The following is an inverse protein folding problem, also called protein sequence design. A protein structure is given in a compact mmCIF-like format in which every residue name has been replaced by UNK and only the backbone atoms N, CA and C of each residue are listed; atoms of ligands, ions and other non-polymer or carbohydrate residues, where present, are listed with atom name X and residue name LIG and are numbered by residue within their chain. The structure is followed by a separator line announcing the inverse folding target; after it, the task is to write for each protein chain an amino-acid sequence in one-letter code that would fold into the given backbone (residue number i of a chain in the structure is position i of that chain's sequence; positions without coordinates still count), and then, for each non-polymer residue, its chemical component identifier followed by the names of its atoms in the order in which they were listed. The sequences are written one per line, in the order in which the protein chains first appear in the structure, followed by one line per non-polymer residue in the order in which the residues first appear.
data_IF_636969733240
#
_entry.id   IF_636969733240
#
_cell.length_a   1.000
_cell.length_b   1.000
_cell.length_c   1.000
_cell.angle_alpha   90.00
_cell.angle_beta   90.00
_cell.angle_gamma   90.00
#
_symmetry.space_group_name_H-M   'P 1'
#
loop_
_entity.id
_entity.type
_entity.pdbx_description
1 polymer ?
#
# COMPACT_ATOMS: atom_id res chain seq x y z
N UNK A 1 -46.36 42.22 -1.37
CA UNK A 1 -46.61 41.34 -2.13
C UNK A 1 -45.02 40.84 -2.38
N UNK A 2 -44.39 39.97 -2.65
CA UNK A 2 -43.24 39.68 -3.05
C UNK A 2 -41.68 39.41 -1.79
N UNK A 3 -42.49 38.80 -1.05
CA UNK A 3 -41.30 37.80 -0.21
C UNK A 3 -41.24 36.20 -0.06
N UNK A 4 -42.01 35.66 -0.55
CA UNK A 4 -41.85 34.05 -0.41
C UNK A 4 -40.87 33.24 -1.57
N UNK A 5 -40.48 34.67 -2.59
CA UNK A 5 -39.63 34.31 -3.87
C UNK A 5 -38.34 33.69 -3.12
N UNK A 6 -37.75 34.93 -2.72
CA UNK A 6 -36.10 34.52 -2.06
C UNK A 6 -35.57 33.69 -1.10
N UNK A 7 -36.72 32.95 -0.27
CA UNK A 7 -36.41 31.81 0.53
C UNK A 7 -36.41 30.38 -0.39
N UNK A 8 -37.41 30.40 -1.00
CA UNK A 8 -36.83 28.82 -2.18
C UNK A 8 -35.57 29.14 -3.12
N UNK A 9 -34.86 30.20 -3.42
CA UNK A 9 -33.86 30.15 -4.37
C UNK A 9 -32.79 29.75 -3.10
N UNK A 10 -32.36 29.87 -2.09
CA UNK A 10 -31.06 29.23 -1.13
C UNK A 10 -31.18 28.09 -0.88
N UNK A 11 -32.58 27.49 -1.16
CA UNK A 11 -32.59 25.94 -0.75
C UNK A 11 -32.00 25.47 -1.89
N UNK A 12 -31.98 26.03 -3.08
CA UNK A 12 -31.84 25.10 -4.09
C UNK A 12 -30.19 25.08 -4.23
N UNK A 13 -29.35 25.90 -3.46
CA UNK A 13 -27.93 25.89 -3.83
C UNK A 13 -27.16 24.96 -2.86
N UNK A 14 -27.78 23.89 -2.06
CA UNK A 14 -27.22 22.86 -1.67
C UNK A 14 -27.07 21.38 -2.19
N UNK A 15 -27.23 21.87 -3.81
CA UNK A 15 -27.47 20.31 -4.40
C UNK A 15 -26.08 19.68 -4.86
N UNK A 16 -26.26 18.86 -4.09
CA UNK A 16 -24.91 17.83 -4.44
C UNK A 16 -23.93 17.52 -5.04
N UNK A 17 -22.62 17.54 -4.30
CA UNK A 17 -21.60 17.88 -4.43
C UNK A 17 -21.66 16.35 -4.67
N UNK A 18 -22.15 15.37 -5.51
CA UNK A 18 -22.33 13.89 -5.08
C UNK A 18 -20.50 13.84 -5.85
N UNK A 19 -19.89 13.62 -5.16
CA UNK A 19 -18.16 13.30 -5.31
C UNK A 19 -18.42 11.65 -6.65
N UNK A 20 -18.28 11.77 -7.84
CA UNK A 20 -18.17 10.84 -8.93
C UNK A 20 -17.80 9.62 -7.78
N UNK A 21 -17.92 8.16 -7.97
CA UNK A 21 -17.73 7.53 -7.21
C UNK A 21 -16.33 6.98 -7.89
N UNK A 22 -15.64 7.15 -6.72
CA UNK A 22 -13.99 6.69 -7.67
C UNK A 22 -14.19 5.97 -8.58
N UNK A 23 -13.75 6.21 -9.91
CA UNK A 23 -13.89 4.98 -10.71
C UNK A 23 -13.72 3.51 -10.52
N UNK A 24 -14.30 2.85 -10.64
CA UNK A 24 -14.40 1.36 -10.16
C UNK A 24 -13.14 0.67 -10.79
N UNK A 25 -12.18 -0.15 -9.97
CA UNK A 25 -11.42 -0.60 -10.75
C UNK A 25 -12.15 -2.38 -11.29
N UNK A 26 -13.05 -2.85 -10.58
CA UNK A 26 -13.06 -3.65 -11.09
C UNK A 26 -13.29 -4.11 -12.38
N UNK A 27 -12.87 -5.34 -12.80
CA UNK A 27 -12.89 -6.26 -14.08
C UNK A 27 -11.67 -4.88 -14.98
N UNK A 28 -10.69 -4.56 -14.72
CA UNK A 28 -9.74 -3.97 -15.25
C UNK A 28 -8.71 -4.69 -14.94
N UNK A 29 -7.68 -4.71 -15.84
CA UNK A 29 -6.30 -5.14 -15.63
C UNK A 29 -5.15 -4.36 -15.03
N UNK A 30 -4.19 -5.10 -14.27
CA UNK A 30 -3.27 -3.97 -13.32
C UNK A 30 -2.51 -2.88 -14.79
N UNK A 31 -2.67 -3.27 -15.43
CA UNK A 31 -2.12 -2.08 -16.74
C UNK A 31 -2.84 -0.90 -16.94
N UNK A 32 -4.32 -1.43 -16.96
CA UNK A 32 -4.95 -0.26 -16.88
C UNK A 32 -5.35 0.62 -16.13
N UNK A 33 -5.17 0.31 -15.15
CA UNK A 33 -5.62 1.29 -13.53
C UNK A 33 -3.78 2.15 -13.28
N UNK A 34 -2.77 1.36 -13.45
CA UNK A 34 -1.64 2.21 -13.38
C UNK A 34 -0.67 2.65 -12.30
N UNK A 35 -1.50 1.46 -11.45
CA UNK A 35 -0.62 1.78 -9.96
C UNK A 35 0.33 1.42 -9.33
N UNK A 36 0.94 0.49 -10.00
CA UNK A 36 2.10 0.37 -9.88
C UNK A 36 3.20 -0.57 -11.25
N UNK A 37 4.36 0.32 -11.56
CA UNK A 37 5.13 0.07 -12.46
C UNK A 37 5.73 -0.96 -12.77
N UNK A 38 5.18 -1.99 -13.54
CA UNK A 38 5.22 -3.64 -13.93
C UNK A 38 7.15 -4.03 -14.25
N UNK A 39 7.91 -2.84 -14.14
CA UNK A 39 9.16 -3.06 -13.88
C UNK A 39 9.54 -3.44 -12.01
N UNK A 40 8.57 -2.70 -11.03
CA UNK A 40 8.84 -2.83 -9.48
C UNK A 40 7.68 -4.50 -9.22
N UNK A 41 6.90 -4.52 -10.09
CA UNK A 41 6.18 -5.74 -9.83
C UNK A 41 7.08 -6.88 -10.04
N UNK A 42 7.66 -7.33 -11.39
CA UNK A 42 8.22 -8.06 -12.18
C UNK A 42 9.52 -8.35 -11.02
N UNK A 43 9.97 -7.62 -10.00
CA UNK A 43 11.27 -7.89 -9.54
C UNK A 43 11.06 -7.98 -7.96
N UNK A 44 9.43 -8.01 -7.61
CA UNK A 44 8.95 -8.44 -6.24
C UNK A 44 8.26 -9.59 -5.95
N UNK A 45 7.76 -9.80 -7.00
CA UNK A 45 6.98 -11.31 -7.32
C UNK A 45 7.13 -12.51 -8.23
N UNK A 46 7.15 -13.63 -7.55
CA UNK A 46 7.80 -14.82 -8.67
C UNK A 46 7.17 -14.51 -10.10
N UNK A 47 8.21 -14.63 -11.21
CA UNK A 47 7.51 -15.06 -13.15
C UNK A 47 6.11 -15.63 -12.86
N UNK A 48 5.73 -16.14 -12.40
CA UNK A 48 4.41 -17.34 -12.57
C UNK A 48 3.10 -16.75 -12.21
N UNK A 49 3.36 -15.48 -11.33
CA UNK A 49 2.50 -15.31 -10.41
C UNK A 49 2.55 -13.69 -11.16
N UNK A 50 3.57 -12.96 -11.69
CA UNK A 50 3.58 -12.03 -12.38
C UNK A 50 2.74 -11.61 -13.62
N UNK A 51 2.88 -12.62 -14.37
CA UNK A 51 2.46 -13.04 -15.96
C UNK A 51 0.72 -13.24 -15.64
N UNK A 52 0.36 -13.68 -14.26
CA UNK A 52 -0.99 -14.10 -14.09
C UNK A 52 -2.15 -12.64 -13.63
N UNK A 53 -0.81 -11.78 -12.76
CA UNK A 53 -1.43 -10.64 -12.37
C UNK A 53 -1.50 -9.31 -13.25
N UNK A 54 -1.09 -9.42 -14.43
CA UNK A 54 -1.15 -8.46 -15.25
C UNK A 54 -2.28 -8.71 -16.26
N UNK A 55 -2.89 -9.95 -16.61
CA UNK A 55 -4.00 -10.32 -17.29
C UNK A 55 -5.72 -10.92 -16.68
N UNK A 56 -4.90 -10.71 -15.07
CA UNK A 56 -6.42 -10.81 -14.58
C UNK A 56 -7.09 -9.63 -14.23
N UNK A 57 -8.14 -9.98 -14.17
CA UNK A 57 -9.08 -8.30 -13.87
C UNK A 57 -9.10 -8.41 -12.19
N UNK A 58 -8.82 -7.32 -11.84
CA UNK A 58 -9.12 -6.77 -10.56
C UNK A 58 -10.57 -6.98 -10.35
N UNK A 59 -10.91 -7.47 -9.37
CA UNK A 59 -12.28 -8.04 -8.20
C UNK A 59 -12.24 -6.33 -7.27
N UNK A 60 -11.51 -6.02 -6.72
CA UNK A 60 -11.54 -4.61 -6.07
C UNK A 60 -10.14 -3.89 -5.62
N UNK A 61 -10.08 -2.41 -5.52
CA UNK A 61 -9.02 -1.86 -4.54
C UNK A 61 -9.42 -1.29 -3.21
N UNK A 62 -8.77 -2.09 -2.32
CA UNK A 62 -8.52 -1.00 -1.41
C UNK A 62 -7.43 -0.23 -0.62
N UNK A 63 -7.37 1.04 -0.39
CA UNK A 63 -6.08 2.18 -0.19
C UNK A 63 -6.56 2.16 1.71
N UNK A 64 -5.18 1.85 2.21
CA UNK A 64 -5.16 2.02 3.23
C UNK A 64 -3.97 3.51 3.03
N UNK A 65 -4.41 3.92 3.59
CA UNK A 65 -2.91 5.54 4.34
C UNK A 65 -2.68 5.25 5.61
N UNK A 66 -1.30 5.46 5.92
CA UNK A 66 -0.87 5.70 7.49
C UNK A 66 0.43 6.91 7.28
N UNK A 67 1.13 6.52 8.40
CA UNK A 67 2.02 7.68 8.61
C UNK A 67 3.39 7.28 9.06
N UNK A 68 4.61 7.11 8.17
CA UNK A 68 5.97 6.19 9.22
C UNK A 68 6.32 6.96 9.85
N UNK A 69 6.94 6.43 10.96
CA UNK A 69 7.20 6.73 12.26
C UNK A 69 8.83 5.68 12.39
N UNK A 70 10.08 6.38 12.30
CA UNK A 70 11.21 4.91 11.96
C UNK A 70 11.02 3.99 10.89
N UNK A 71 10.80 2.94 11.52
CA UNK A 71 10.72 1.88 10.33
C UNK A 71 9.42 1.53 10.78
N UNK A 72 8.16 1.68 11.32
CA UNK A 72 6.96 1.55 11.32
C UNK A 72 5.88 2.29 11.27
N UNK A 73 4.79 1.72 10.71
CA UNK A 73 3.68 2.39 10.27
C UNK A 73 2.53 2.84 11.30
N UNK A 74 1.46 3.60 11.60
CA UNK A 74 1.27 3.91 12.79
C UNK A 74 -0.32 5.11 11.67
N UNK A 75 -1.75 5.03 12.79
CA UNK A 75 -2.51 6.13 12.23
C UNK A 75 -3.17 5.80 10.75
N UNK A 76 -3.07 4.21 10.69
CA UNK A 76 -3.72 3.66 9.31
C UNK A 76 -5.58 3.60 9.13
N UNK A 77 -5.59 3.78 8.22
CA UNK A 77 -6.96 4.94 8.09
C UNK A 77 -7.22 4.10 6.43
N UNK A 78 -8.43 3.68 6.46
CA UNK A 78 -9.12 2.91 4.63
C UNK A 78 -9.40 4.46 4.37
N UNK A 79 -9.07 4.93 3.12
CA UNK A 79 -9.28 5.85 2.62
C UNK A 79 -10.14 5.24 1.47
N UNK A 80 -10.08 4.27 0.91
CA UNK A 80 -10.93 3.51 -0.44
C UNK A 80 -11.02 2.21 -0.12
N UNK A 81 -12.49 1.61 0.10
CA UNK A 81 -12.70 -0.33 -0.15
C UNK A 81 -13.56 -0.27 -0.89
N UNK A 82 -13.29 -0.52 -1.75
CA UNK A 82 -14.45 -1.15 -3.30
C UNK A 82 -14.74 -2.68 -2.79
N UNK A 83 -15.20 -2.84 -2.00
CA UNK A 83 -15.78 -4.33 -1.61
C UNK A 83 -16.33 -4.18 -0.58
N UNK A 84 -17.14 -2.75 0.11
CA UNK A 84 -17.84 -3.13 0.97
C UNK A 84 -17.32 -3.41 2.16
N UNK A 85 -16.32 -3.30 2.44
CA UNK A 85 -15.70 -3.41 3.72
C UNK A 85 -14.98 -4.74 4.03
N UNK A 86 -15.48 -5.79 3.16
CA UNK A 86 -14.91 -7.44 3.40
C UNK A 86 -13.23 -7.80 3.89
N UNK A 87 -12.41 -6.76 2.88
CA UNK A 87 -11.32 -6.95 3.49
C UNK A 87 -10.30 -6.00 4.13
N UNK A 88 -11.37 -4.96 4.18
CA UNK A 88 -10.58 -4.09 5.66
C UNK A 88 -10.07 -3.98 6.41
N UNK A 89 -9.97 -5.28 7.11
CA UNK A 89 -9.81 -5.13 9.11
C UNK A 89 -7.90 -6.36 8.23
N UNK A 90 -8.02 -6.97 7.11
CA UNK A 90 -7.33 -7.52 7.03
C UNK A 90 -6.03 -6.90 6.19
N UNK A 91 -6.09 -5.69 5.52
CA UNK A 91 -5.66 -4.52 4.93
C UNK A 91 -5.12 -3.61 5.92
N UNK A 92 -6.25 -3.45 7.20
CA UNK A 92 -5.37 -2.44 8.18
C UNK A 92 -4.48 -3.23 9.00
N UNK A 93 -4.71 -4.33 9.45
CA UNK A 93 -3.58 -5.42 10.16
C UNK A 93 -2.46 -5.76 9.22
N UNK A 94 -2.46 -5.50 8.05
CA UNK A 94 -1.03 -6.36 6.84
C UNK A 94 -0.20 -4.65 7.33
N UNK A 95 -1.10 -3.22 6.76
CA UNK A 95 -0.38 -2.33 7.40
C UNK A 95 0.21 -1.92 8.55
N UNK A 96 -0.46 -2.32 9.76
CA UNK A 96 0.27 -2.18 11.06
C UNK A 96 2.01 -3.42 11.04
N UNK A 97 1.37 -4.37 10.62
CA UNK A 97 2.66 -5.21 10.50
C UNK A 97 3.75 -4.85 9.57
N UNK A 98 3.36 -3.90 8.53
CA UNK A 98 4.29 -3.63 7.87
C UNK A 98 5.73 -2.87 8.26
N UNK A 99 6.87 -3.11 7.68
CA UNK A 99 8.21 -2.85 8.21
C UNK A 99 8.88 -1.37 7.22
N UNK A 100 9.07 -0.44 7.35
CA UNK A 100 9.47 0.20 6.32
C UNK A 100 11.01 0.05 6.70
N UNK A 101 11.75 -0.39 5.40
CA UNK A 101 13.09 -0.83 5.89
C UNK A 101 14.12 0.36 4.62
N UNK A 102 14.71 1.17 5.45
CA UNK A 102 15.32 2.46 5.01
C UNK A 102 16.16 3.47 5.88
N UNK A 103 16.85 4.35 6.01
CA UNK A 103 17.32 5.08 7.27
C UNK A 103 16.50 6.47 7.08
N UNK A 104 15.28 6.13 7.95
CA UNK A 104 14.31 6.99 8.20
C UNK A 104 14.64 7.65 9.62
N UNK A 105 16.00 7.30 9.85
CA UNK A 105 16.61 7.55 11.22
C UNK A 105 17.77 9.04 11.12
N UNK A 106 17.65 9.76 11.69
CA UNK A 106 18.95 10.92 11.82
C UNK A 106 18.71 12.04 10.89
N UNK A 107 19.04 12.39 10.22
CA UNK A 107 19.17 13.48 9.34
C UNK A 107 18.00 14.53 8.47
N UNK A 108 16.54 13.88 8.94
CA UNK A 108 15.98 14.81 8.76
C UNK A 108 14.88 15.23 9.97
N UNK A 109 15.20 16.25 10.73
CA UNK A 109 14.18 16.64 11.99
C UNK A 109 12.88 16.80 11.16
N UNK A 110 11.89 15.88 11.31
CA UNK A 110 10.75 15.84 11.24
C UNK A 110 10.07 15.62 9.69
N UNK A 111 9.97 14.67 8.68
CA UNK A 111 9.44 14.56 7.95
C UNK A 111 8.64 13.18 7.98
N UNK A 112 7.76 12.92 8.70
CA UNK A 112 6.27 12.29 9.27
C UNK A 112 5.88 12.00 7.69
N UNK A 113 6.20 11.02 7.12
CA UNK A 113 6.29 10.61 5.56
C UNK A 113 4.91 9.93 5.30
N UNK A 114 3.83 10.20 4.67
CA UNK A 114 2.75 9.31 4.17
C UNK A 114 2.90 8.56 3.66
N UNK A 115 2.16 7.11 3.62
CA UNK A 115 2.22 6.15 3.22
C UNK A 115 0.74 4.96 2.84
N UNK A 116 0.58 5.22 1.25
CA UNK A 116 -0.40 4.36 0.92
C UNK A 116 -0.37 3.44 0.48
N UNK A 117 -0.33 2.30 1.38
CA UNK A 117 -0.53 0.90 0.92
C UNK A 117 -1.92 0.88 0.13
N UNK A 118 -1.52 -0.42 -1.08
CA UNK A 118 -3.04 -0.33 -2.09
C UNK A 118 -2.89 -1.68 -1.94
N UNK A 119 -3.60 -2.35 -1.90
CA UNK A 119 -4.50 -3.61 -1.66
C UNK A 119 -5.66 -3.88 -2.80
N UNK A 120 -5.30 -4.77 -3.88
CA UNK A 120 -5.46 -5.46 -5.03
C UNK A 120 -6.45 -6.82 -5.14
N UNK A 121 -7.30 -6.86 -4.93
CA UNK A 121 -8.27 -8.06 -4.89
C UNK A 121 -8.87 -8.68 -5.78
N UNK A 122 -8.51 -9.75 -5.99
CA UNK A 122 -8.27 -10.91 -7.40
C UNK A 122 -8.92 -11.81 -6.98
N UNK A 123 -10.25 -12.37 -8.15
CA UNK A 123 -10.69 -13.87 -7.79
C UNK A 123 -10.20 -14.88 -8.78
N UNK A 124 -9.67 -15.83 -7.99
CA UNK A 124 -9.11 -17.06 -8.58
C UNK A 124 -9.66 -18.36 -8.97
N UNK A 125 -9.58 -19.59 -9.22
CA UNK A 125 -10.03 -20.87 -9.60
C UNK A 125 -9.73 -21.14 -7.88
N UNK A 126 -8.93 -20.98 -7.47
CA UNK A 126 -8.41 -21.20 -6.38
C UNK A 126 -9.01 -20.56 -4.76
N UNK A 127 -9.58 -19.34 -5.19
CA UNK A 127 -10.11 -18.64 -4.29
C UNK A 127 -9.91 -17.02 -4.56
N UNK A 128 -9.37 -16.43 -3.79
CA UNK A 128 -9.23 -15.24 -3.41
C UNK A 128 -7.66 -15.00 -3.43
N UNK A 129 -6.75 -13.67 -4.07
CA UNK A 129 -5.64 -13.70 -3.84
C UNK A 129 -5.57 -11.61 -3.53
N UNK A 130 -4.31 -11.78 -2.63
CA UNK A 130 -4.95 -9.89 -2.42
C UNK A 130 -2.83 -9.80 -2.85
N UNK A 131 -2.73 -8.84 -3.46
CA UNK A 131 -1.45 -7.94 -3.88
C UNK A 131 -1.45 -6.80 -3.12
N UNK A 132 -0.37 -6.49 -2.35
CA UNK A 132 -0.53 -5.29 -1.40
C UNK A 132 0.85 -4.96 -1.95
N UNK A 133 0.86 -3.83 -2.28
CA UNK A 133 1.88 -2.84 -1.94
C UNK A 133 1.80 -1.06 -1.81
N UNK A 134 2.96 -1.45 -1.64
CA UNK A 134 2.84 0.52 -0.46
C UNK A 134 3.89 1.87 -1.02
N UNK A 135 3.42 2.59 -1.35
CA UNK A 135 3.65 4.31 -2.07
C UNK A 135 3.96 5.27 -1.05
N UNK A 136 5.09 5.68 -1.28
CA UNK A 136 5.38 7.26 -0.22
C UNK A 136 4.80 7.91 -1.63
N UNK A 137 3.58 9.32 -0.32
CA UNK A 137 2.86 10.06 -0.99
C UNK A 137 4.08 11.10 -0.98
N UNK A 138 5.62 11.27 -1.46
CA UNK A 138 6.05 12.87 -1.98
C UNK A 138 6.46 13.11 -2.58
N UNK A 139 6.37 13.84 -3.26
CA UNK A 139 7.04 14.88 -4.77
C UNK A 139 8.81 14.60 -4.69
N UNK A 140 9.08 13.97 -5.90
CA UNK A 140 10.10 13.13 -6.29
C UNK A 140 10.63 12.06 -6.03
N UNK A 141 9.70 10.89 -5.43
CA UNK A 141 10.15 9.93 -5.28
C UNK A 141 9.74 8.81 -6.23
N UNK A 142 10.03 8.55 -7.38
CA UNK A 142 10.36 7.73 -8.63
C UNK A 142 9.72 6.44 -7.96
N UNK A 143 8.52 5.52 -8.32
CA UNK A 143 8.31 4.60 -7.76
C UNK A 143 8.99 3.23 -8.09
N UNK A 144 10.08 3.18 -9.24
CA UNK A 144 11.41 3.27 -10.03
C UNK A 144 12.12 2.05 -8.83
N UNK A 145 12.39 3.36 -8.02
CA UNK A 145 14.14 2.96 -6.91
C UNK A 145 13.34 2.13 -5.18
N UNK A 146 12.02 1.99 -5.52
CA UNK A 146 11.09 1.09 -4.30
C UNK A 146 11.70 -0.52 -5.06
N UNK A 147 12.60 -1.17 -4.00
CA UNK A 147 12.77 -2.43 -3.86
C UNK A 147 11.86 -3.27 -2.83
N UNK A 148 11.61 -4.55 -2.71
CA UNK A 148 10.75 -5.24 -2.26
C UNK A 148 9.47 -4.91 -1.75
N UNK A 149 8.29 -4.24 -2.34
CA UNK A 149 7.40 -3.44 -1.82
C UNK A 149 6.03 -3.88 -2.19
N UNK A 150 6.40 -5.17 -2.32
CA UNK A 150 5.27 -6.03 -3.20
C UNK A 150 4.84 -7.18 -2.62
N UNK A 151 3.92 -8.17 -2.12
CA UNK A 151 3.51 -8.85 -1.44
C UNK A 151 1.92 -9.40 -1.73
N UNK A 152 2.38 -10.58 -2.02
CA UNK A 152 0.87 -11.73 -2.44
C UNK A 152 0.66 -12.60 -1.73
N UNK A 153 -0.40 -12.76 -1.24
CA UNK A 153 -1.17 -13.49 -0.49
C UNK A 153 -2.89 -14.59 -0.80
N UNK A 154 -2.75 -15.33 -0.50
CA UNK A 154 -4.21 -16.05 -0.97
C UNK A 154 -4.74 -16.53 0.26
N UNK A 155 -6.00 -16.39 0.00
CA UNK A 155 -7.08 -16.76 1.42
C UNK A 155 -7.10 -18.08 0.51
N UNK A 156 -7.25 -19.04 1.44
CA UNK A 156 -7.20 -20.58 2.16
C UNK A 156 -8.77 -20.85 1.97
N UNK A 157 -8.95 -22.08 2.07
CA UNK A 157 -10.67 -22.98 2.12
C UNK A 157 -10.80 -22.32 3.18
N UNK A 158 -9.91 -22.47 4.17
CA UNK A 158 -10.10 -22.60 6.09
C UNK A 158 -10.12 -20.83 6.60
N UNK A 159 -10.06 -19.89 5.20
CA UNK A 159 -10.20 -18.64 5.99
C UNK A 159 -8.97 -18.33 6.17
N UNK A 160 -7.65 -18.57 6.34
CA UNK A 160 -6.39 -18.24 6.66
C UNK A 160 -5.68 -17.55 5.75
N UNK A 161 -4.72 -16.43 5.34
CA UNK A 161 -4.40 -15.54 4.41
C UNK A 161 -2.91 -16.44 4.61
N UNK A 162 -2.69 -17.08 3.51
CA UNK A 162 -1.13 -17.24 3.27
C UNK A 162 -0.50 -16.35 2.67
N UNK A 163 0.83 -16.20 2.86
CA UNK A 163 1.88 -15.14 2.32
C UNK A 163 2.68 -15.99 0.94
N UNK A 164 2.42 -15.72 0.23
CA UNK A 164 3.23 -16.44 -1.28
C UNK A 164 4.88 -15.64 -1.20
N UNK A 165 5.56 -16.07 -0.77
CA UNK A 165 7.26 -15.54 -0.83
C UNK A 165 7.82 -15.44 -2.32
N UNK A 166 8.37 -13.95 -2.14
CA UNK A 166 8.62 -13.66 -3.48
C UNK A 166 10.07 -13.94 -3.78
N UNK A 167 11.09 -13.62 -4.62
CA UNK A 167 12.14 -14.45 -4.88
C UNK A 167 12.64 -14.51 -3.13
N UNK A 168 13.73 -15.58 -3.40
CA UNK A 168 14.86 -15.45 -1.90
C UNK A 168 15.26 -14.13 -1.30
N UNK A 169 15.75 -13.29 -1.75
CA UNK A 169 16.51 -12.06 -1.15
C UNK A 169 15.63 -10.57 -0.89
N UNK A 170 13.96 -10.97 -1.04
CA UNK A 170 13.14 -10.11 -0.77
C UNK A 170 12.24 -10.45 0.29
N UNK A 171 12.83 -9.77 1.87
CA UNK A 171 12.14 -10.03 3.13
C UNK A 171 10.96 -9.06 2.92
N UNK A 172 10.10 -9.44 3.84
CA UNK A 172 8.82 -8.02 4.11
C UNK A 172 8.70 -6.63 3.27
N UNK A 173 7.91 -6.33 3.18
CA UNK A 173 6.48 -5.65 2.43
C UNK A 173 7.50 -4.33 2.80
N UNK A 174 8.81 -3.62 1.69
CA UNK A 174 9.96 -2.55 1.89
C UNK A 174 9.89 -1.69 1.51
N UNK A 175 9.74 -0.40 1.96
CA UNK A 175 10.17 0.71 0.39
C UNK A 175 10.89 1.42 1.04
N UNK A 176 11.92 1.70 0.40
CA UNK A 176 13.61 2.14 0.19
C UNK A 176 13.08 3.47 0.18
N UNK A 177 14.21 4.76 0.36
CA UNK A 177 14.06 6.16 0.00
C UNK A 177 14.64 6.10 -1.26
N UNK A 178 13.98 6.89 -2.27
CA UNK A 178 15.33 7.09 -3.62
C UNK A 178 16.83 7.72 -2.77
N UNK A 179 18.24 7.04 -3.18
CA UNK A 179 19.28 7.52 -3.26
C UNK A 179 20.11 6.92 -1.92
N UNK A 180 19.25 6.07 -1.06
CA UNK A 180 19.52 5.30 -0.17
C UNK A 180 20.04 4.03 -0.55
N UNK A 181 21.49 3.84 -0.87
CA UNK A 181 22.27 2.92 -1.26
C UNK A 181 22.71 2.09 0.26
N UNK A 182 22.47 0.91 0.53
CA UNK A 182 22.56 0.05 1.22
C UNK A 182 24.14 0.50 1.84
N UNK A 183 23.98 1.28 3.14
CA UNK A 183 25.37 1.66 4.10
C UNK A 183 25.66 0.60 4.71
N UNK A 184 26.25 -0.68 4.33
CA UNK A 184 26.31 -1.83 5.12
C UNK A 184 27.76 -1.65 6.19
N UNK A 185 28.25 -0.37 6.40
CA UNK A 185 28.81 -0.20 7.05
C UNK A 185 27.80 0.38 8.54
N UNK A 186 26.93 1.14 8.08
CA UNK A 186 25.97 1.27 9.43
C UNK A 186 24.93 0.55 9.57
N UNK A 187 24.58 -0.14 8.91
CA UNK A 187 24.03 -1.80 9.48
C UNK A 187 25.05 -3.24 10.18
N UNK A 188 25.81 -3.08 10.41
CA UNK A 188 27.27 -3.31 10.95
C UNK A 188 27.55 -2.55 11.99
N UNK A 189 27.32 -1.62 12.07
CA UNK A 189 27.51 -0.42 13.52
C UNK A 189 25.95 -0.79 14.45
N UNK A 190 24.88 -0.64 13.70
CA UNK A 190 23.89 -0.81 14.60
C UNK A 190 23.85 -2.38 15.33
N UNK A 191 23.76 -3.60 14.32
CA UNK A 191 24.10 -5.20 15.02
C UNK A 191 24.98 -4.77 16.28
N UNK A 192 26.63 -4.10 15.87
CA UNK A 192 27.11 -4.25 17.06
C UNK A 192 26.64 -3.21 18.44
N UNK A 193 25.93 -2.63 18.56
CA UNK A 193 25.58 -1.91 19.73
C UNK A 193 24.08 -2.37 20.09
N UNK A 194 23.74 -3.28 19.51
CA UNK A 194 22.47 -3.76 20.08
C UNK A 194 23.09 -4.90 20.55
N UNK A 195 24.26 -6.05 20.56
CA UNK A 195 24.64 -6.81 20.97
C UNK A 195 25.15 -6.10 22.11
N UNK A 196 26.30 -4.73 22.46
CA UNK A 196 26.76 -4.54 23.48
C UNK A 196 25.86 -3.82 24.67
N UNK A 197 24.15 -3.65 24.32
CA UNK A 197 23.62 -3.89 25.44
C UNK A 197 22.56 -4.44 26.14
N UNK A 198 23.34 -5.82 25.41
CA UNK A 198 22.49 -7.33 26.81
C UNK A 198 23.69 -7.85 27.40
N UNK A 199 24.86 -7.24 27.35
CA UNK A 199 25.81 -8.14 28.17
C UNK A 199 26.50 -7.00 29.14
N UNK A 200 25.92 -6.25 29.03
CA UNK A 200 26.02 -5.12 30.53
C UNK A 200 24.16 -5.57 31.70
#
# INVERSE_FOLDING_TARGET
MKLPLILLMLLALVGSSLAAPPSSVKGRTLTEVNLISPRVLKRSISSKFYKTLLISPIDGLIVVRAQVSGSKLFGERIIRSDLGGRFDEVALQTARDMKMTGDYTLDTQIKVSAVRLNVLIYEIADGTMALYFATLERPGGDQADYFGSAKLAVLKKDGSWTEIKGPANLGNLAVRDPGQRNNMELQLKLEHITHSALDD
#
